data_IF_750982555781
#
_entry.id   IF_750982555781
#
_cell.length_a   1.000
_cell.length_b   1.000
_cell.length_c   1.000
_cell.angle_alpha   90.00
_cell.angle_beta   90.00
_cell.angle_gamma   90.00
#
_symmetry.space_group_name_H-M   'P 1'
#
loop_
_entity.id
_entity.type
_entity.pdbx_description
1 polymer ?
#
# COMPACT_ATOMS: atom_id res chain seq x y z
N UNK A 1 -21.16 -3.09 -26.34
CA UNK A 1 -20.73 -4.78 -26.49
C UNK A 1 -21.62 -5.86 -26.92
N UNK A 2 -23.01 -5.26 -26.60
CA UNK A 2 -24.06 -5.96 -26.93
C UNK A 2 -24.20 -6.21 -28.99
N UNK A 3 -23.55 -5.11 -29.59
CA UNK A 3 -23.67 -4.67 -30.92
C UNK A 3 -22.43 -5.42 -31.55
N UNK A 4 -22.39 -7.06 -32.29
CA UNK A 4 -20.95 -6.69 -32.93
C UNK A 4 -20.40 -5.97 -33.78
N UNK A 5 -20.79 -4.74 -34.54
CA UNK A 5 -20.27 -3.63 -34.92
C UNK A 5 -19.34 -2.86 -34.61
N UNK A 6 -20.26 -2.45 -32.87
CA UNK A 6 -19.45 -1.74 -31.64
C UNK A 6 -18.07 -2.69 -31.72
N UNK A 7 -18.59 -3.99 -31.20
CA UNK A 7 -17.08 -4.48 -30.81
C UNK A 7 -15.88 -4.64 -32.15
N UNK A 8 -16.39 -4.76 -33.11
CA UNK A 8 -15.25 -4.60 -34.38
C UNK A 8 -14.76 -3.28 -34.50
N UNK A 9 -15.66 -2.40 -34.41
CA UNK A 9 -15.22 -0.86 -34.17
C UNK A 9 -14.33 -0.88 -33.09
N UNK A 10 -14.43 -1.22 -32.25
CA UNK A 10 -13.04 -0.80 -30.65
C UNK A 10 -12.31 -1.61 -30.54
N UNK A 11 -11.86 -2.84 -31.80
CA UNK A 11 -10.49 -3.67 -31.58
C UNK A 11 -10.08 -3.17 -32.81
N UNK A 12 -10.79 -2.76 -33.90
CA UNK A 12 -9.87 -2.18 -34.63
C UNK A 12 -9.37 -0.91 -34.58
N UNK A 13 -9.86 0.25 -33.92
CA UNK A 13 -9.43 1.25 -33.29
C UNK A 13 -7.98 0.62 -32.04
N UNK A 14 -8.68 0.31 -31.13
CA UNK A 14 -7.81 0.33 -30.25
C UNK A 14 -6.46 -0.59 -30.53
N UNK A 15 -6.45 -1.66 -31.30
CA UNK A 15 -5.62 -2.94 -32.31
C UNK A 15 -4.75 -1.97 -32.80
N UNK A 16 -4.75 -0.78 -33.35
CA UNK A 16 -4.34 0.10 -34.74
C UNK A 16 -3.13 1.06 -33.60
N UNK A 17 -4.11 1.44 -32.57
CA UNK A 17 -3.49 2.27 -31.57
C UNK A 17 -2.32 1.49 -30.81
N UNK A 18 -2.34 0.10 -30.59
CA UNK A 18 -1.37 -0.70 -29.60
C UNK A 18 -0.18 -0.70 -30.55
N UNK A 19 -0.75 -0.83 -31.93
CA UNK A 19 0.29 -1.52 -32.88
C UNK A 19 0.88 -0.20 -33.09
N UNK A 20 0.73 0.86 -33.57
CA UNK A 20 1.47 2.22 -33.75
C UNK A 20 2.65 2.73 -32.87
N UNK A 21 2.43 2.27 -31.30
CA UNK A 21 3.47 3.23 -31.03
C UNK A 21 3.68 1.70 -29.67
N UNK A 22 4.71 2.13 -28.69
CA UNK A 22 5.34 0.79 -28.35
C UNK A 22 5.12 0.91 -26.51
N UNK A 23 3.65 0.08 -26.62
CA UNK A 23 2.63 0.70 -25.70
C UNK A 23 2.87 -1.05 -25.06
N UNK A 24 3.00 -1.19 -23.47
CA UNK A 24 3.23 -2.00 -22.65
C UNK A 24 2.22 -2.00 -21.62
N UNK A 25 1.42 -1.15 -21.18
CA UNK A 25 0.65 -1.12 -20.04
C UNK A 25 -0.62 -0.20 -20.52
N UNK A 26 -1.87 -1.20 -20.58
CA UNK A 26 -2.91 -0.73 -20.49
C UNK A 26 -4.05 -0.53 -19.14
N UNK A 27 -4.60 1.03 -18.94
CA UNK A 27 -5.47 1.06 -18.43
C UNK A 27 -6.97 1.08 -19.07
N UNK A 28 -7.63 0.08 -18.59
CA UNK A 28 -9.23 -0.25 -19.29
C UNK A 28 -10.19 0.40 -18.65
N UNK A 29 -10.84 1.67 -18.71
CA UNK A 29 -11.64 1.76 -17.85
C UNK A 29 -13.47 2.26 -17.97
N UNK A 30 -14.15 1.78 -17.17
CA UNK A 30 -15.55 2.15 -17.47
C UNK A 30 -16.66 2.70 -16.72
N UNK A 31 -16.46 3.97 -16.64
CA UNK A 31 -17.73 4.93 -15.50
C UNK A 31 -18.89 4.66 -15.97
N UNK A 32 -19.91 4.39 -16.18
CA UNK A 32 -20.63 4.64 -16.47
C UNK A 32 -21.63 3.28 -16.27
N UNK A 33 -22.95 3.68 -15.71
CA UNK A 33 -23.65 2.70 -14.98
C UNK A 33 -24.69 1.88 -16.18
N UNK A 34 -24.91 0.22 -15.80
CA UNK A 34 -24.96 -0.16 -17.06
C UNK A 34 -26.59 -0.75 -16.50
N UNK A 35 -27.52 0.21 -15.74
CA UNK A 35 -28.48 -0.54 -14.79
C UNK A 35 -29.79 -0.38 -16.31
N UNK A 36 -29.23 0.24 -17.40
CA UNK A 36 -30.07 0.15 -18.76
C UNK A 36 -30.08 -0.97 -19.50
N UNK A 37 -28.76 -1.80 -19.03
CA UNK A 37 -28.82 -3.59 -19.89
C UNK A 37 -30.29 -4.31 -19.88
N UNK A 38 -30.77 -4.16 -18.30
CA UNK A 38 -31.55 -5.44 -18.14
C UNK A 38 -30.89 -6.54 -18.22
N UNK A 39 -31.96 -7.61 -18.88
CA UNK A 39 -31.82 -8.94 -19.68
C UNK A 39 -30.58 -8.73 -20.69
N UNK A 40 -29.93 -8.10 -20.66
CA UNK A 40 -28.78 -7.76 -21.88
C UNK A 40 -27.51 -7.89 -21.38
N UNK A 41 -27.50 -7.84 -19.69
CA UNK A 41 -26.25 -7.62 -18.88
C UNK A 41 -25.51 -8.47 -19.35
N UNK A 42 -26.05 -9.63 -19.32
CA UNK A 42 -25.19 -11.12 -19.78
C UNK A 42 -24.45 -11.02 -20.99
N UNK A 43 -25.32 -10.74 -21.88
CA UNK A 43 -24.59 -10.37 -23.15
C UNK A 43 -23.57 -9.13 -23.43
N UNK A 44 -23.65 -8.21 -22.73
CA UNK A 44 -22.61 -7.13 -22.41
C UNK A 44 -21.30 -7.57 -22.23
N UNK A 45 -21.64 -8.57 -21.21
CA UNK A 45 -20.08 -9.18 -20.32
C UNK A 45 -19.51 -10.28 -21.21
N UNK A 46 -19.99 -10.91 -22.12
CA UNK A 46 -19.60 -11.27 -23.15
C UNK A 46 -19.40 -10.69 -24.26
N UNK A 47 -19.85 -9.78 -24.73
CA UNK A 47 -19.31 -9.51 -25.61
C UNK A 47 -18.26 -8.12 -25.22
N UNK A 48 -18.06 -7.76 -23.90
CA UNK A 48 -16.58 -7.45 -23.25
C UNK A 48 -15.15 -8.07 -23.40
N UNK A 49 -15.48 -9.59 -23.17
CA UNK A 49 -14.74 -10.33 -23.09
C UNK A 49 -14.49 -11.07 -24.27
N UNK A 50 -15.01 -10.83 -25.47
CA UNK A 50 -14.82 -10.63 -27.11
C UNK A 50 -13.76 -10.24 -27.19
N UNK A 51 -14.01 -8.38 -26.81
CA UNK A 51 -12.86 -7.86 -27.28
C UNK A 51 -12.12 -7.65 -26.82
N UNK A 52 -11.87 -8.02 -25.20
CA UNK A 52 -10.62 -8.14 -24.52
C UNK A 52 -9.73 -9.40 -25.06
N UNK A 53 -10.49 -10.23 -25.50
CA UNK A 53 -9.80 -11.54 -26.12
C UNK A 53 -9.14 -10.73 -27.80
N UNK A 54 -9.79 -10.77 -28.19
CA UNK A 54 -9.37 -10.38 -29.72
C UNK A 54 -8.31 -8.74 -29.66
N UNK A 55 -7.60 -8.23 -28.45
CA UNK A 55 -7.05 -7.40 -28.72
C UNK A 55 -5.97 -7.44 -27.89
N UNK A 56 -6.43 -8.39 -26.64
CA UNK A 56 -4.61 -8.99 -25.65
C UNK A 56 -4.36 -10.01 -25.94
N UNK A 57 -5.07 -10.76 -26.65
CA UNK A 57 -4.75 -12.61 -26.88
C UNK A 57 -3.25 -12.42 -28.03
N UNK A 58 -3.64 -11.28 -29.18
CA UNK A 58 -2.12 -11.45 -30.11
C UNK A 58 -1.40 -10.57 -29.30
N UNK A 59 -0.99 -10.14 -27.78
CA UNK A 59 -0.52 -8.77 -27.61
C UNK A 59 -0.03 -9.34 -26.01
N UNK A 60 0.43 -10.79 -25.95
CA UNK A 60 0.64 -10.94 -24.61
C UNK A 60 2.12 -10.27 -23.56
N UNK A 61 2.76 -9.15 -24.30
CA UNK A 61 3.14 -8.73 -23.64
C UNK A 61 2.98 -6.82 -23.34
N UNK A 62 1.53 -6.97 -23.16
CA UNK A 62 0.92 -5.42 -23.20
C UNK A 62 0.09 -5.92 -21.06
N UNK A 63 0.30 -5.86 -20.16
CA UNK A 63 -0.28 -5.48 -19.04
C UNK A 63 -1.77 -4.80 -19.58
N UNK A 64 -2.51 -5.70 -18.55
CA UNK A 64 -3.97 -4.95 -19.21
C UNK A 64 -4.78 -4.37 -17.33
N UNK A 65 -5.01 -3.62 -16.95
CA UNK A 65 -5.32 -2.72 -15.88
C UNK A 65 -6.85 -2.99 -16.32
N UNK A 66 -7.55 -3.75 -15.64
CA UNK A 66 -9.00 -3.36 -15.53
C UNK A 66 -9.76 -2.04 -14.44
N UNK A 67 -10.66 -1.50 -14.71
CA UNK A 67 -11.09 -0.41 -13.98
C UNK A 67 -12.66 -0.33 -14.40
N UNK A 68 -13.40 0.59 -13.28
CA UNK A 68 -14.51 1.00 -13.98
C UNK A 68 -14.96 1.57 -12.61
N UNK A 69 -14.92 2.69 -12.37
CA UNK A 69 -15.21 3.48 -11.13
C UNK A 69 -14.57 2.44 -9.93
N UNK A 70 -13.10 2.13 -10.26
CA UNK A 70 -12.64 1.61 -9.17
C UNK A 70 -13.05 -0.42 -9.49
N UNK A 71 -13.58 -0.98 -8.30
CA UNK A 71 -13.26 -2.51 -8.41
C UNK A 71 -15.15 -3.03 -9.05
N UNK A 72 -15.99 -2.13 -9.80
CA UNK A 72 -17.10 -2.77 -9.86
C UNK A 72 -17.02 -3.63 -11.42
N UNK A 73 -15.96 -4.06 -11.40
CA UNK A 73 -15.74 -5.02 -12.36
C UNK A 73 -13.77 -6.10 -11.96
N UNK A 74 -14.36 -6.40 -10.47
CA UNK A 74 -13.78 -7.16 -9.76
C UNK A 74 -14.18 -8.48 -9.77
N UNK A 75 -13.71 -9.19 -11.32
CA UNK A 75 -14.43 -10.69 -10.86
C UNK A 75 -13.24 -11.67 -11.10
N UNK A 76 -13.68 -12.80 -11.29
CA UNK A 76 -12.76 -13.71 -11.91
C UNK A 76 -12.89 -13.82 -12.95
N UNK A 77 -14.04 -13.94 -14.20
CA UNK A 77 -14.09 -13.31 -15.42
C UNK A 77 -12.76 -12.70 -16.31
N UNK A 78 -12.82 -11.26 -15.25
CA UNK A 78 -12.22 -10.01 -15.72
C UNK A 78 -10.49 -10.65 -15.69
N UNK A 79 -10.42 -11.21 -14.51
CA UNK A 79 -8.80 -11.30 -14.41
C UNK A 79 -8.48 -13.11 -15.02
N UNK A 80 -9.15 -13.54 -15.82
CA UNK A 80 -9.10 -14.32 -16.96
C UNK A 80 -7.92 -13.21 -18.36
N UNK A 81 -8.22 -11.99 -18.52
CA UNK A 81 -8.22 -10.60 -19.05
C UNK A 81 -6.63 -9.86 -18.30
N UNK A 82 -6.83 -9.39 -17.27
CA UNK A 82 -6.78 -8.42 -16.43
C UNK A 82 -5.87 -8.99 -15.15
N UNK A 83 -4.66 -9.24 -14.97
CA UNK A 83 -4.05 -9.61 -13.97
C UNK A 83 -4.14 -8.63 -12.78
N UNK A 84 -4.66 -7.35 -12.80
CA UNK A 84 -4.29 -6.52 -12.27
C UNK A 84 -5.31 -5.41 -12.19
N UNK A 85 -6.41 -5.27 -11.43
CA UNK A 85 -7.46 -4.69 -11.16
C UNK A 85 -7.45 -3.50 -10.26
N UNK A 86 -7.40 -2.33 -10.50
CA UNK A 86 -8.08 -0.76 -9.65
C UNK A 86 -9.15 -1.04 -8.47
N UNK A 87 -8.59 -1.45 -7.61
CA UNK A 87 -9.58 -2.11 -6.51
C UNK A 87 -10.47 -0.71 -5.92
N UNK A 88 -9.86 0.72 -6.23
CA UNK A 88 -11.14 1.90 -5.60
C UNK A 88 -10.54 3.02 -6.14
N UNK A 89 -11.45 3.72 -6.90
CA UNK A 89 -10.50 5.33 -6.64
C UNK A 89 -10.44 6.18 -5.45
N UNK A 90 -10.88 5.26 -4.08
CA UNK A 90 -10.26 6.32 -3.28
C UNK A 90 -9.31 5.12 -2.30
N UNK A 91 -8.18 6.09 -2.60
CA UNK A 91 -6.71 5.82 -2.36
C UNK A 91 -6.09 6.41 -0.77
N UNK A 92 -7.06 7.08 -0.34
CA UNK A 92 -6.93 7.19 1.59
C UNK A 92 -6.05 5.92 2.10
N UNK A 93 -4.94 6.07 2.18
CA UNK A 93 -4.58 4.43 3.07
C UNK A 93 -5.30 3.65 3.81
N UNK A 94 -6.05 4.40 4.76
CA UNK A 94 -7.08 4.36 5.70
C UNK A 94 -8.45 3.63 5.87
N UNK A 95 -8.65 4.04 4.55
CA UNK A 95 -10.16 3.28 3.74
C UNK A 95 -9.31 1.88 2.90
N UNK A 96 -8.12 2.38 2.65
CA UNK A 96 -7.75 0.89 1.55
C UNK A 96 -7.21 -0.24 2.63
N UNK A 97 -7.08 0.12 3.88
CA UNK A 97 -6.93 -0.64 5.20
C UNK A 97 -8.37 -1.78 5.17
N UNK A 98 -9.68 -0.79 4.92
CA UNK A 98 -10.98 -1.67 4.89
C UNK A 98 -11.09 -2.40 3.42
N UNK A 99 -10.86 -1.64 2.63
CA UNK A 99 -10.95 -2.44 0.70
C UNK A 99 -9.89 -3.52 0.79
N UNK A 100 -8.80 -3.13 0.54
CA UNK A 100 -7.85 -4.42 0.41
C UNK A 100 -8.09 -5.13 1.13
N UNK A 101 -8.05 -5.05 2.60
CA UNK A 101 -8.68 -6.65 3.55
C UNK A 101 -10.12 -7.16 3.30
N UNK A 102 -10.93 -6.24 2.73
CA UNK A 102 -12.25 -6.91 2.21
C UNK A 102 -12.06 -7.56 0.69
N UNK A 103 -11.14 -7.19 -0.14
CA UNK A 103 -11.26 -8.03 -1.19
C UNK A 103 -9.54 -9.20 -0.93
N UNK A 104 -8.82 -9.31 0.04
CA UNK A 104 -8.14 -10.33 0.32
C UNK A 104 -9.06 -11.61 0.51
N UNK A 105 -10.34 -11.32 1.02
CA UNK A 105 -11.22 -12.47 1.43
C UNK A 105 -11.22 -13.57 0.08
N UNK A 106 -11.22 -13.32 -1.29
CA UNK A 106 -11.54 -13.42 -2.35
C UNK A 106 -10.52 -13.99 -3.69
N UNK A 107 -9.36 -12.50 -3.60
CA UNK A 107 -8.69 -12.30 -4.40
C UNK A 107 -7.12 -12.62 -3.75
N UNK A 108 -5.97 -12.35 -4.53
CA UNK A 108 -4.78 -12.36 -4.08
C UNK A 108 -4.42 -11.44 -4.06
N UNK A 109 -3.35 -10.79 -3.63
CA UNK A 109 -2.40 -9.37 -3.36
C UNK A 109 -1.79 -9.38 -5.08
N UNK A 110 -1.55 -10.02 -5.54
CA UNK A 110 -0.75 -9.67 -7.09
C UNK A 110 -1.67 -9.32 -8.06
N UNK A 111 -3.05 -8.87 -7.62
CA UNK A 111 -4.54 -8.19 -8.29
C UNK A 111 -4.53 -7.23 -7.92
N UNK A 112 -4.29 -6.63 -6.91
CA UNK A 112 -5.05 -5.43 -6.31
C UNK A 112 -3.85 -4.16 -6.60
N UNK A 113 -4.58 -3.48 -7.61
CA UNK A 113 -3.95 -1.84 -7.63
C UNK A 113 -4.01 -1.31 -6.32
N UNK A 114 -2.89 -1.28 -5.73
CA UNK A 114 -2.41 0.12 -5.13
C UNK A 114 -1.54 1.40 -4.84
N UNK A 115 -2.03 1.93 -5.12
CA UNK A 115 -1.23 3.87 -5.23
C UNK A 115 -1.36 4.64 -4.01
N UNK A 116 -0.11 5.24 -3.89
CA UNK A 116 0.19 6.49 -2.92
C UNK A 116 -0.50 7.61 -3.57
N UNK A 117 -1.60 8.19 -2.84
CA UNK A 117 -1.56 9.37 -3.77
C UNK A 117 -1.22 10.27 -2.81
N UNK A 118 -1.90 11.69 -2.91
CA UNK A 118 -1.28 13.16 -2.69
C UNK A 118 -2.15 12.97 -1.10
N UNK A 119 -1.58 14.19 -0.16
CA UNK A 119 -2.45 13.92 1.08
C UNK A 119 -1.89 15.51 1.25
N UNK A 120 -3.50 16.52 1.72
CA UNK A 120 -4.70 15.70 2.10
C UNK A 120 -5.66 15.18 0.83
N UNK A 121 -5.79 13.94 1.24
CA UNK A 121 -6.59 13.23 0.62
C UNK A 121 -7.90 13.81 -0.06
N UNK A 122 -8.17 13.93 -1.24
CA UNK A 122 -9.12 15.06 -2.56
C UNK A 122 -10.33 14.31 -2.01
N UNK A 123 -10.91 13.16 -1.28
CA UNK A 123 -11.92 12.90 -1.07
C UNK A 123 -11.94 12.87 0.44
N UNK A 124 -11.49 12.62 1.14
CA UNK A 124 -11.70 12.19 2.68
C UNK A 124 -10.94 13.64 3.49
N UNK A 125 -10.51 14.25 2.69
CA UNK A 125 -9.34 15.37 3.23
C UNK A 125 -8.43 15.08 4.47
N UNK A 126 -8.46 13.93 4.35
CA UNK A 126 -7.39 12.67 5.47
C UNK A 126 -6.25 14.12 5.14
N UNK A 127 -5.14 13.72 6.40
CA UNK A 127 -3.58 13.91 5.74
C UNK A 127 -3.18 13.26 6.38
N UNK A 128 -2.58 12.12 6.05
CA UNK A 128 -2.13 10.61 6.36
C UNK A 128 0.03 10.90 6.09
N UNK A 129 0.41 10.58 6.67
CA UNK A 129 1.81 9.97 6.67
C UNK A 129 2.35 9.39 5.17
N UNK A 130 3.50 10.00 4.67
CA UNK A 130 3.70 9.23 3.67
C UNK A 130 4.68 7.66 3.64
N UNK A 131 4.35 7.60 4.75
CA UNK A 131 4.62 6.07 4.96
C UNK A 131 4.16 5.28 5.60
N UNK A 132 3.16 5.56 5.84
CA UNK A 132 1.56 5.00 6.24
C UNK A 132 1.07 4.97 4.53
N UNK A 133 1.07 5.80 3.82
CA UNK A 133 0.24 5.52 2.20
C UNK A 133 1.21 4.58 1.42
N UNK A 134 2.87 4.28 1.87
CA UNK A 134 3.56 3.21 1.63
C UNK A 134 3.62 1.78 2.20
N UNK A 135 3.47 1.82 3.50
CA UNK A 135 3.53 1.25 3.83
C UNK A 135 1.54 -0.05 3.64
N UNK A 136 0.95 1.09 3.38
CA UNK A 136 -0.44 0.50 3.14
C UNK A 136 -0.23 -0.21 1.32
N UNK A 137 0.59 0.76 1.06
CA UNK A 137 0.48 0.25 -0.64
C UNK A 137 0.97 -0.94 -1.09
N UNK A 138 2.36 -0.92 -0.26
CA UNK A 138 3.06 -2.30 -0.46
C UNK A 138 2.45 -3.81 -0.24
N UNK A 139 0.92 -3.96 0.38
CA UNK A 139 0.37 -4.89 0.40
C UNK A 139 -0.48 -5.37 -0.93
N UNK A 140 -0.13 -4.99 -2.13
CA UNK A 140 -0.40 -4.79 -3.24
C UNK A 140 0.23 -4.82 -4.58
N UNK A 141 -0.27 -4.04 -5.82
CA UNK A 141 0.71 -3.92 -6.66
C UNK A 141 0.67 -2.28 -6.29
N UNK A 142 2.14 -1.59 -6.56
CA UNK A 142 2.12 -0.54 -5.63
C UNK A 142 2.58 0.10 -7.41
N UNK A 143 1.58 1.60 -6.98
CA UNK A 143 1.69 2.99 -8.28
C UNK A 143 2.08 3.84 -7.19
N UNK A 144 2.28 4.90 -7.61
CA UNK A 144 2.33 6.29 -7.09
C UNK A 144 1.62 7.21 -8.04
N UNK A 145 0.65 7.61 -7.35
CA UNK A 145 -0.80 8.87 -8.05
C UNK A 145 -0.92 10.15 -7.16
N UNK A 146 0.69 10.34 -7.68
CA UNK A 146 0.91 12.26 -6.85
C UNK A 146 1.78 12.95 -8.05
N UNK A 147 1.48 13.78 -7.57
CA UNK A 147 2.66 15.24 -8.50
C UNK A 147 3.21 15.43 -7.43
N UNK A 148 4.91 14.81 -8.45
CA UNK A 148 5.99 14.91 -7.59
C UNK A 148 6.91 16.11 -7.39
N UNK A 149 6.16 16.96 -8.63
CA UNK A 149 6.88 18.62 -8.19
C UNK A 149 6.63 18.97 -7.36
N UNK A 150 5.17 18.87 -6.66
CA UNK A 150 4.72 19.40 -5.40
C UNK A 150 5.75 19.00 -3.95
N UNK A 151 6.12 17.54 -3.82
CA UNK A 151 6.85 17.17 -2.64
C UNK A 151 8.12 17.77 -2.79
N UNK A 152 8.38 17.40 -1.27
CA UNK A 152 9.16 17.89 -0.41
C UNK A 152 11.03 17.55 -1.19
N UNK A 153 12.35 17.78 -1.06
CA UNK A 153 13.45 16.66 -1.16
C UNK A 153 12.78 15.41 -0.54
N UNK A 154 12.76 15.67 1.21
CA UNK A 154 13.31 14.25 2.02
C UNK A 154 11.70 14.00 1.46
N UNK A 155 10.88 13.74 1.15
CA UNK A 155 9.24 12.59 0.34
C UNK A 155 10.00 12.22 -0.89
N UNK A 156 10.74 12.93 -1.76
CA UNK A 156 11.24 12.37 -3.11
C UNK A 156 12.30 11.27 -2.15
N UNK A 157 13.44 11.56 -1.08
CA UNK A 157 14.03 10.35 -0.29
C UNK A 157 13.18 9.20 -0.47
N UNK A 158 12.33 9.65 0.66
CA UNK A 158 11.74 8.64 1.00
C UNK A 158 10.97 7.68 -0.02
N UNK A 159 10.41 8.49 -1.04
CA UNK A 159 9.63 7.53 -1.97
C UNK A 159 10.97 6.61 -2.59
N UNK A 160 11.93 7.07 -2.88
CA UNK A 160 12.73 6.48 -3.46
C UNK A 160 13.29 5.17 -2.54
N UNK A 161 13.38 5.17 -1.11
CA UNK A 161 13.54 4.16 -0.66
C UNK A 161 12.37 3.37 -0.63
N UNK A 162 10.95 3.74 -0.54
CA UNK A 162 10.03 2.98 -0.94
C UNK A 162 9.90 2.09 -2.16
N UNK A 163 10.03 2.63 -2.86
CA UNK A 163 10.23 1.90 -4.45
C UNK A 163 11.70 1.00 -4.08
N UNK A 164 12.58 1.03 -3.57
CA UNK A 164 13.76 0.23 -3.54
C UNK A 164 13.40 -1.06 -2.81
N UNK A 165 12.53 -1.02 -1.57
CA UNK A 165 12.40 -1.69 -0.73
C UNK A 165 11.50 -2.73 -1.48
N UNK A 166 9.55 -1.82 -2.41
CA UNK A 166 9.39 -2.53 -2.97
C UNK A 166 9.81 -3.36 -4.05
N UNK A 167 11.09 -2.84 -4.36
CA UNK A 167 11.37 -3.72 -5.72
C UNK A 167 11.97 -4.90 -5.06
N UNK A 168 12.80 -5.17 -3.89
CA UNK A 168 13.51 -6.30 -3.35
C UNK A 168 12.60 -7.11 -2.73
N UNK A 169 11.45 -6.75 -2.32
CA UNK A 169 10.49 -7.76 -1.80
C UNK A 169 9.21 -7.59 -2.67
N UNK A 170 9.09 -7.54 -3.95
CA UNK A 170 7.83 -7.43 -4.48
C UNK A 170 7.32 -8.78 -4.53
N UNK A 171 7.76 -9.85 -4.96
CA UNK A 171 7.74 -10.88 -4.99
C UNK A 171 6.74 -11.91 -4.05
N UNK A 172 7.32 -11.49 -2.51
CA UNK A 172 7.04 -11.62 -1.60
C UNK A 172 5.84 -11.14 -1.17
N UNK A 173 5.52 -9.66 -1.60
CA UNK A 173 3.62 -8.91 -1.47
C UNK A 173 3.30 -9.35 -2.49
N UNK A 174 3.15 -10.01 -3.11
CA UNK A 174 2.52 -10.14 -4.46
C UNK A 174 1.96 -11.72 -4.42
N UNK A 175 2.96 -12.51 -4.40
CA UNK A 175 2.94 -14.24 -4.67
C UNK A 175 2.77 -14.82 -2.83
N UNK A 176 3.65 -14.04 -2.18
CA UNK A 176 3.52 -15.00 -0.71
C UNK A 176 2.35 -15.19 0.17
N UNK A 177 2.64 -16.11 0.64
CA UNK A 177 0.53 -16.25 1.99
C UNK A 177 0.56 -15.10 2.82
N UNK A 178 -0.47 -14.86 2.52
CA UNK A 178 -1.08 -13.30 2.87
C UNK A 178 -1.68 -13.91 4.28
N UNK A 179 -1.67 -13.33 5.48
CA UNK A 179 -2.64 -13.32 6.58
C UNK A 179 -2.60 -12.04 7.17
N UNK A 180 -4.32 -12.27 7.58
CA UNK A 180 -4.68 -11.01 8.13
C UNK A 180 -4.28 -11.36 9.89
N UNK A 181 -3.85 -10.28 10.71
CA UNK A 181 -3.11 -9.92 11.60
C UNK A 181 -4.11 -8.80 12.55
N UNK A 182 -3.94 -9.32 13.88
CA UNK A 182 -4.74 -7.87 15.12
C UNK A 182 -4.42 -6.47 14.41
N UNK A 183 -2.73 -6.17 14.32
CA UNK A 183 -2.91 -4.90 13.99
C UNK A 183 -2.58 -4.90 12.55
N UNK A 184 -2.79 -5.50 11.71
CA UNK A 184 -2.90 -5.51 10.22
C UNK A 184 -2.64 -6.74 9.20
N UNK A 185 -1.55 -6.58 8.63
CA UNK A 185 -1.25 -8.00 7.76
C UNK A 185 -0.35 -8.42 7.65
N UNK A 186 0.05 -9.66 7.24
CA UNK A 186 1.32 -10.26 7.13
C UNK A 186 0.83 -11.25 5.92
N UNK A 187 2.56 -10.99 4.85
CA UNK A 187 2.71 -11.65 3.92
C UNK A 187 4.28 -12.54 4.03
N UNK A 188 3.84 -13.95 3.74
CA UNK A 188 5.55 -14.75 3.63
C UNK A 188 5.32 -15.71 2.53
N UNK A 189 7.06 -15.43 2.06
CA UNK A 189 7.24 -17.15 0.77
C UNK A 189 8.15 -18.09 1.37
N UNK A 190 8.18 -17.96 2.62
CA UNK A 190 8.41 -19.32 3.57
C UNK A 190 10.24 -18.61 4.28
N UNK A 191 10.82 -17.90 3.49
CA UNK A 191 12.19 -17.53 4.01
C UNK A 191 12.17 -16.26 4.55
N UNK A 192 10.93 -15.23 3.60
CA UNK A 192 11.22 -13.80 4.48
C UNK A 192 9.46 -13.95 4.68
N UNK A 193 9.32 -12.78 5.90
CA UNK A 193 8.17 -12.12 6.24
C UNK A 193 7.86 -11.01 6.53
N UNK A 194 6.63 -10.48 5.90
CA UNK A 194 6.51 -8.92 6.03
C UNK A 194 5.32 -8.68 6.73
N UNK A 195 5.43 -7.88 7.38
CA UNK A 195 4.22 -7.73 8.60
C UNK A 195 4.22 -6.16 8.66
N UNK A 196 3.02 -5.77 8.37
CA UNK A 196 2.15 -4.08 8.53
C UNK A 196 1.51 -4.37 9.89
N UNK A 197 1.70 -3.18 10.52
CA UNK A 197 1.03 -2.48 11.30
C UNK A 197 0.77 -1.26 11.56
N UNK A 198 -0.77 -0.77 11.22
CA UNK A 198 -1.44 -0.14 11.17
C UNK A 198 -2.32 0.48 12.49
N UNK A 199 -2.33 1.52 12.45
CA UNK A 199 -3.14 2.69 13.48
C UNK A 199 -4.00 3.51 12.51
N UNK A 200 -5.51 3.53 13.15
CA UNK A 200 -6.43 4.60 12.26
C UNK A 200 -6.44 5.44 13.78
N UNK A 201 -6.54 5.49 14.84
CA UNK A 201 -6.30 6.43 15.76
C UNK A 201 -5.84 5.78 17.18
N UNK A 202 -5.06 6.82 17.22
CA UNK A 202 -4.42 6.05 18.53
C UNK A 202 -4.48 7.11 19.82
N UNK A 203 -4.68 6.44 20.83
CA UNK A 203 -5.30 6.36 22.32
C UNK A 203 -4.45 7.47 22.93
N UNK A 204 -5.09 8.36 23.71
CA UNK A 204 -3.80 9.26 25.03
C UNK A 204 -2.68 8.73 25.54
N UNK A 205 -3.41 7.24 25.81
CA UNK A 205 -2.58 6.06 26.81
C UNK A 205 -2.53 4.95 26.12
N UNK A 206 -1.56 4.66 25.16
CA UNK A 206 -1.68 3.23 24.53
C UNK A 206 -1.33 2.18 25.43
N UNK A 207 -1.71 0.96 25.17
CA UNK A 207 -0.92 0.31 25.72
C UNK A 207 0.36 -0.56 24.86
N UNK A 208 0.94 -1.35 25.54
CA UNK A 208 2.05 -2.29 25.05
C UNK A 208 0.92 -2.98 23.38
N UNK A 209 1.60 -2.75 22.34
CA UNK A 209 1.13 -3.83 21.18
C UNK A 209 1.88 -4.84 20.98
N UNK A 210 1.24 -5.88 20.25
CA UNK A 210 2.40 -7.58 20.25
C UNK A 210 2.39 -7.65 18.79
N UNK A 211 3.14 -7.65 18.51
CA UNK A 211 3.51 -8.05 17.10
C UNK A 211 3.22 -9.90 17.22
N UNK A 212 2.08 -10.09 16.41
CA UNK A 212 1.91 -12.02 16.49
C UNK A 212 2.39 -12.07 14.74
N UNK A 213 3.24 -13.68 14.24
CA UNK A 213 3.36 -13.93 13.08
C UNK A 213 3.39 -15.00 13.10
N UNK A 214 2.32 -15.27 12.12
CA UNK A 214 1.69 -16.81 11.60
C UNK A 214 2.85 -17.80 10.48
N UNK A 215 3.04 -18.91 11.13
CA UNK A 215 3.62 -20.07 9.69
C UNK A 215 4.92 -19.51 9.72
N UNK A 216 5.71 -18.95 11.06
CA UNK A 216 6.98 -19.43 11.28
C UNK A 216 7.56 -21.22 11.55
N UNK A 217 8.54 -21.74 11.75
CA UNK A 217 8.88 -22.24 12.52
C UNK A 217 9.47 -22.26 13.60
N UNK A 218 8.75 -22.80 14.48
CA UNK A 218 8.94 -22.86 16.21
C UNK A 218 10.34 -22.66 16.94
N UNK A 219 10.62 -23.74 16.13
CA UNK A 219 12.38 -23.68 17.03
C UNK A 219 13.43 -22.92 16.34
N UNK A 220 13.19 -21.97 15.12
CA UNK A 220 13.93 -21.52 14.08
C UNK A 220 14.08 -19.69 15.10
N UNK A 221 15.25 -19.04 14.96
CA UNK A 221 15.18 -17.85 15.53
C UNK A 221 15.01 -17.24 14.57
N UNK A 222 14.67 -15.82 14.72
CA UNK A 222 13.94 -14.88 13.46
C UNK A 222 14.57 -13.52 13.76
N UNK A 223 15.63 -12.38 13.09
CA UNK A 223 15.61 -11.42 13.14
C UNK A 223 14.18 -10.66 12.36
N UNK A 224 14.06 -9.75 13.41
CA UNK A 224 12.69 -8.69 12.94
C UNK A 224 13.53 -7.45 13.23
N UNK A 225 13.37 -6.63 12.15
CA UNK A 225 13.44 -5.44 11.80
C UNK A 225 12.69 -4.50 11.34
N UNK A 226 12.05 -3.52 11.99
CA UNK A 226 11.40 -2.37 11.41
C UNK A 226 11.78 -1.38 10.36
N UNK A 227 11.37 -0.96 9.32
CA UNK A 227 11.69 -0.18 8.56
C UNK A 227 12.08 1.16 9.06
N UNK A 228 13.09 1.70 8.57
CA UNK A 228 13.75 3.30 9.19
C UNK A 228 12.69 4.46 8.90
N UNK A 229 12.25 5.01 9.83
CA UNK A 229 11.03 5.59 10.06
C UNK A 229 11.61 7.45 9.69
N UNK A 230 11.50 8.44 9.04
CA UNK A 230 12.11 9.84 9.19
C UNK A 230 10.61 10.70 9.79
N UNK A 231 11.09 11.35 11.13
CA UNK A 231 9.99 11.73 11.57
C UNK A 231 10.32 13.14 10.96
N UNK A 232 9.24 14.41 10.70
CA UNK A 232 9.22 15.81 10.26
C UNK A 232 9.00 16.32 11.84
N UNK A 233 9.81 17.23 12.21
CA UNK A 233 10.29 18.51 13.43
C UNK A 233 8.42 18.70 13.65
N UNK A 234 8.05 19.29 12.86
CA UNK A 234 6.37 19.81 12.63
C UNK A 234 5.56 18.65 13.07
N UNK A 235 5.90 17.21 13.26
CA UNK A 235 4.81 16.27 13.83
C UNK A 235 4.68 16.47 15.24
N UNK A 236 5.90 17.07 15.79
CA UNK A 236 5.72 17.21 17.30
C UNK A 236 5.31 18.29 17.93
N UNK A 237 4.52 19.03 17.03
CA UNK A 237 3.61 20.35 17.71
C UNK A 237 4.20 21.22 18.79
N UNK A 238 3.05 21.58 19.73
CA UNK A 238 4.15 21.68 20.74
C UNK A 238 5.07 21.10 21.74
N UNK A 239 5.43 19.98 21.66
CA UNK A 239 5.88 18.60 21.81
C UNK A 239 7.46 18.96 21.82
N UNK A 240 7.86 19.55 20.94
CA UNK A 240 9.05 19.80 20.13
C UNK A 240 10.12 20.13 20.83
N UNK A 241 9.64 21.04 22.27
CA UNK A 241 10.54 21.32 23.66
C UNK A 241 10.70 20.12 24.15
N UNK A 242 10.13 19.03 24.20
CA UNK A 242 10.33 18.01 25.03
C UNK A 242 11.21 16.79 24.36
N UNK A 243 11.41 17.53 22.76
CA UNK A 243 12.50 16.39 21.58
C UNK A 243 13.64 17.13 21.78
N UNK A 244 13.37 18.16 21.67
CA UNK A 244 14.64 19.60 21.24
C UNK A 244 14.51 20.64 22.54
N UNK A 245 16.12 20.94 22.65
CA UNK A 245 16.04 22.19 23.56
C UNK A 245 15.34 23.39 22.90
N UNK A 246 14.65 23.45 22.20
CA UNK A 246 14.23 24.28 21.19
C UNK A 246 12.88 24.93 21.68
N UNK A 247 12.60 26.19 22.06
CA UNK A 247 11.30 26.90 22.56
C UNK A 247 11.00 27.60 21.29
N UNK A 248 10.30 26.66 19.94
CA UNK A 248 9.22 27.61 18.60
C UNK A 248 7.44 27.73 18.92
N UNK A 249 7.43 28.46 18.25
CA UNK A 249 5.88 28.33 18.07
C UNK A 249 5.73 27.25 17.11
N UNK A 250 4.85 26.45 17.30
CA UNK A 250 4.63 25.43 16.51
C UNK A 250 3.63 26.02 15.26
N UNK A 251 2.83 26.86 15.28
CA UNK A 251 2.21 27.65 13.93
C UNK A 251 3.05 28.71 13.48
N UNK A 252 4.32 29.24 13.96
CA UNK A 252 5.01 29.88 13.36
C UNK A 252 5.71 29.67 11.96
N UNK A 253 6.41 30.28 11.38
CA UNK A 253 6.80 30.49 10.51
C UNK A 253 8.71 29.71 10.16
N UNK A 254 8.34 29.84 11.44
CA UNK A 254 10.32 28.89 11.46
C UNK A 254 10.42 27.38 11.50
N UNK A 255 9.13 27.31 12.21
CA UNK A 255 8.68 25.79 12.21
C UNK A 255 8.37 24.79 10.73
N UNK A 256 7.83 26.12 10.21
CA UNK A 256 7.07 25.17 9.03
C UNK A 256 8.14 25.69 7.47
N UNK A 257 9.24 26.35 8.16
CA UNK A 257 10.74 26.06 7.37
C UNK A 257 11.32 24.74 7.76
N UNK A 258 11.54 25.24 9.03
CA UNK A 258 12.28 23.25 9.38
C UNK A 258 12.04 22.66 9.27
N UNK A 259 10.12 22.24 9.15
CA UNK A 259 9.63 20.88 8.68
C UNK A 259 10.02 20.59 7.64
N UNK A 260 10.19 21.22 6.23
CA UNK A 260 10.76 21.22 5.04
C UNK A 260 11.80 20.14 4.71
N UNK A 261 13.38 20.68 5.90
CA UNK A 261 14.19 20.40 5.77
C UNK A 261 14.66 19.59 6.62
N UNK A 262 13.95 19.44 8.01
CA UNK A 262 14.83 18.61 9.44
C UNK A 262 13.59 17.86 9.31
N UNK A 263 13.89 16.38 9.68
CA UNK A 263 13.70 15.40 10.23
C UNK A 263 14.98 14.74 11.42
N UNK A 264 13.74 13.87 11.70
CA UNK A 264 14.64 12.90 13.19
C UNK A 264 14.54 11.91 12.56
N UNK A 265 15.69 11.30 13.05
CA UNK A 265 16.02 9.73 12.37
C UNK A 265 15.19 8.70 13.69
N UNK A 266 14.62 8.38 13.23
CA UNK A 266 13.63 7.41 13.98
C UNK A 266 14.88 5.84 13.83
N UNK A 267 14.84 5.21 14.49
CA UNK A 267 15.63 4.03 15.03
C UNK A 267 15.11 3.09 14.41
N UNK A 268 15.21 2.14 13.36
CA UNK A 268 14.54 0.99 13.13
C UNK A 268 14.94 -0.18 14.65
N UNK A 269 13.13 -0.66 15.03
CA UNK A 269 13.47 -1.29 16.07
C UNK A 269 14.03 -2.78 15.72
N UNK A 270 15.10 -3.34 15.86
CA UNK A 270 15.51 -4.44 16.15
C UNK A 270 15.54 -4.97 17.00
N UNK A 271 14.88 -6.81 16.88
CA UNK A 271 15.18 -7.56 18.39
C UNK A 271 15.39 -8.98 17.73
N UNK A 272 15.48 -10.58 17.85
CA UNK A 272 16.06 -11.62 17.54
C UNK A 272 14.74 -12.54 18.13
N UNK A 273 13.74 -12.94 17.68
CA UNK A 273 13.21 -14.02 18.71
C UNK A 273 12.90 -15.45 17.93
N UNK A 274 12.07 -16.51 18.75
CA UNK A 274 11.75 -17.61 18.11
C UNK A 274 10.48 -17.46 17.25
N UNK A 275 10.41 -18.60 16.22
CA UNK A 275 9.14 -18.47 15.88
C UNK A 275 8.29 -18.96 16.63
N UNK A 276 8.35 -19.53 18.10
CA UNK A 276 7.36 -19.89 18.67
C UNK A 276 7.13 -18.86 19.80
N UNK A 277 7.68 -17.52 19.98
CA UNK A 277 7.69 -16.31 20.32
C UNK A 277 6.70 -15.82 19.63
N UNK A 278 7.07 -15.33 18.08
CA UNK A 278 6.26 -14.56 17.07
C UNK A 278 5.20 -15.14 17.60
N UNK A 279 4.77 -16.26 17.06
CA UNK A 279 3.56 -17.11 16.83
C UNK A 279 2.72 -16.41 18.52
N UNK A 280 3.46 -16.58 19.78
CA UNK A 280 2.46 -16.25 21.20
C UNK A 280 2.39 -14.13 20.84
N UNK A 281 3.42 -13.77 20.35
CA UNK A 281 3.11 -12.25 20.44
C UNK A 281 4.43 -11.50 21.20
N UNK A 282 5.10 -11.20 20.48
CA UNK A 282 6.53 -9.81 20.97
C UNK A 282 5.52 -8.68 21.32
N UNK A 283 6.77 -8.29 21.90
CA UNK A 283 5.73 -6.54 22.94
C UNK A 283 7.16 -5.67 21.75
N UNK A 284 6.18 -4.94 20.93
CA UNK A 284 7.21 -3.98 20.18
C UNK A 284 7.08 -2.81 21.28
N UNK A 285 8.26 -1.97 20.92
CA UNK A 285 8.75 -0.60 21.41
C UNK A 285 7.62 0.28 21.85
N UNK A 286 7.81 0.78 22.86
CA UNK A 286 6.53 1.31 22.86
C UNK A 286 5.99 2.76 22.79
N UNK A 287 4.98 3.37 22.56
CA UNK A 287 4.69 4.31 21.35
C UNK A 287 5.08 5.74 22.34
N UNK A 288 5.49 6.87 21.44
CA UNK A 288 5.67 8.06 22.33
C UNK A 288 4.66 8.78 22.41
N UNK A 289 4.40 9.39 23.69
CA UNK A 289 3.56 9.79 25.15
C UNK A 289 3.90 11.38 25.08
N UNK A 290 4.53 12.12 24.19
CA UNK A 290 4.31 13.52 24.50
C UNK A 290 5.40 14.04 25.91
N UNK A 291 6.17 13.11 26.39
CA UNK A 291 6.95 13.30 27.86
C UNK A 291 8.05 12.49 27.72
N UNK A 292 9.45 12.87 27.12
CA UNK A 292 10.51 12.40 27.67
C UNK A 292 10.96 11.41 25.88
N UNK A 293 11.31 12.19 24.79
CA UNK A 293 11.91 11.34 23.69
C UNK A 293 12.91 10.68 23.70
N UNK A 294 13.16 9.59 23.97
CA UNK A 294 13.81 8.30 23.17
C UNK A 294 13.37 7.86 21.72
N UNK A 295 15.05 7.75 20.91
CA UNK A 295 14.94 7.12 19.85
C UNK A 295 13.96 5.73 19.33
N UNK A 296 14.40 5.02 20.24
CA UNK A 296 13.91 3.60 20.30
C UNK A 296 12.47 3.87 20.32
N UNK A 297 11.32 4.75 20.70
CA UNK A 297 10.31 5.07 20.55
C UNK A 297 9.51 5.08 19.59
N UNK A 298 8.57 4.51 19.09
CA UNK A 298 7.65 4.69 18.23
C UNK A 298 6.74 6.06 17.88
N UNK A 299 7.67 6.53 17.10
CA UNK A 299 6.70 8.05 17.31
C UNK A 299 5.37 8.28 16.24
N UNK A 300 4.65 7.52 16.51
CA UNK A 300 3.41 7.49 15.77
C UNK A 300 2.00 7.97 16.16
N UNK A 301 1.28 8.74 15.47
CA UNK A 301 0.31 9.37 15.67
C UNK A 301 -0.69 8.52 15.13
N UNK A 302 -2.12 9.68 14.78
CA UNK A 302 -3.14 8.93 14.06
C UNK A 302 -2.50 8.74 12.76
N UNK A 303 -3.06 7.27 12.25
CA UNK A 303 -3.11 7.19 10.69
C UNK A 303 -1.43 6.49 10.68
N UNK A 304 -0.58 6.64 11.65
CA UNK A 304 0.66 5.47 11.71
C UNK A 304 0.58 4.36 11.20
N UNK A 305 2.24 4.27 11.02
CA UNK A 305 2.20 2.41 10.45
C UNK A 305 3.44 2.16 10.55
N UNK A 306 3.77 0.63 11.22
CA UNK A 306 5.46 0.06 10.92
C UNK A 306 4.94 -1.03 9.56
N UNK A 307 6.26 -1.27 8.73
CA UNK A 307 6.41 -2.65 8.25
C UNK A 307 7.47 -3.12 9.00
N UNK A 308 7.38 -4.58 9.30
CA UNK A 308 8.66 -5.25 9.99
C UNK A 308 8.69 -6.30 8.79
N UNK A 309 10.45 -6.41 8.71
CA UNK A 309 11.11 -7.73 7.71
C UNK A 309 11.60 -8.38 8.70
N UNK A 310 11.10 -9.82 8.96
CA UNK A 310 11.43 -11.44 9.63
C UNK A 310 11.83 -12.18 8.24
N UNK A 311 13.22 -12.18 9.03
CA UNK A 311 14.02 -13.52 8.56
C UNK A 311 14.89 -14.13 9.24
N UNK A 312 15.16 -15.23 8.95
CA UNK A 312 15.48 -17.09 9.90
C UNK A 312 17.39 -16.49 9.97
N UNK A 313 17.77 -16.12 11.55
CA UNK A 313 18.87 -16.79 11.47
C UNK A 313 19.48 -17.61 11.49
N UNK A 314 20.93 -17.69 10.45
CA UNK A 314 21.68 -18.80 10.36
C UNK A 314 20.79 -19.53 9.06
N UNK A 315 19.93 -19.73 8.39
CA UNK A 315 19.85 -19.77 6.86
C UNK A 315 20.63 -19.50 5.78
N UNK A 316 22.04 -20.02 5.65
CA UNK A 316 22.92 -20.45 4.24
C UNK A 316 22.26 -21.06 3.68
#
# INVERSE_FOLDING_TARGET
>A
MTRPEVRDYIVENVSWILDSAGISYVKWDMNRHSVALGAKAHDFVLGLYDVLRRIFAPRPDILLESCSSGGNRFDLGMLCFSPQIWASDNTDPIERLTIQNGISYLYPQSTVGAHVSAAPHAQTLRNTPLNTRGNVAFFGCLGYELDLRTLLPVEIKEIQGQIAFYKRYREVFQFGTFRRTELGWQVSDGKVTLAGVFHRLVNAAPGYERLRVKGLKPETDYRVTSLAQAIRVGQFGNLLKHVAPVNVNPNGALLRIADRHITLPGKPETLTASGAALAAGIMLSPLFRGTGYAPEQRTQGDFGSDVYLIEEIGGE
#
